data_IF_786765867223
#
_entry.id   IF_786765867223
#
_cell.length_a   1.000
_cell.length_b   1.000
_cell.length_c   1.000
_cell.angle_alpha   90.00
_cell.angle_beta   90.00
_cell.angle_gamma   90.00
#
_symmetry.space_group_name_H-M   'P 1'
#
loop_
_entity.id
_entity.type
_entity.pdbx_description
1 polymer ?
#
# COMPACT_ATOMS: atom_id res chain seq x y z
N UNK A 1 -17.54 33.91 9.66
CA UNK A 1 -16.62 32.56 9.40
C UNK A 1 -15.80 32.35 10.11
N UNK A 2 -15.37 31.33 10.76
CA UNK A 2 -14.17 30.88 11.83
C UNK A 2 -12.82 30.51 11.16
N UNK A 3 -11.56 31.26 11.27
CA UNK A 3 -10.98 31.30 10.14
C UNK A 3 -9.56 31.48 11.50
N UNK A 4 -8.13 31.59 11.26
CA UNK A 4 -7.07 31.42 11.39
C UNK A 4 -6.65 32.89 11.28
N UNK A 5 -6.78 33.78 12.74
CA UNK A 5 -6.91 34.61 12.30
C UNK A 5 -4.88 35.28 12.67
N UNK A 6 -4.28 34.03 13.74
CA UNK A 6 -3.31 34.70 13.82
C UNK A 6 -2.55 33.29 14.28
N UNK A 7 -0.90 33.39 13.43
CA UNK A 7 0.14 31.73 13.87
C UNK A 7 1.13 32.42 14.53
N UNK A 8 1.62 31.42 15.04
CA UNK A 8 3.01 31.08 16.57
C UNK A 8 3.28 29.97 16.62
N UNK A 9 4.88 30.03 15.72
CA UNK A 9 5.89 29.25 15.87
C UNK A 9 7.68 29.58 15.62
N UNK A 10 8.31 28.72 16.42
CA UNK A 10 9.76 28.83 16.17
C UNK A 10 10.00 28.01 15.23
N UNK A 11 8.85 27.51 14.27
CA UNK A 11 9.65 26.60 13.20
C UNK A 11 11.13 27.09 12.25
N UNK A 12 12.17 26.45 12.18
CA UNK A 12 13.39 27.39 11.98
C UNK A 12 13.89 28.79 12.12
N UNK A 13 13.61 28.87 13.53
CA UNK A 13 14.00 30.12 13.78
C UNK A 13 12.91 31.02 13.71
N UNK A 14 11.83 31.03 12.91
CA UNK A 14 10.62 32.01 12.90
C UNK A 14 10.40 32.53 14.48
N UNK A 15 9.91 33.80 14.61
CA UNK A 15 9.66 34.16 15.58
C UNK A 15 8.45 35.26 16.22
N UNK A 16 8.19 35.41 14.90
CA UNK A 16 7.41 37.03 14.63
C UNK A 16 6.12 36.10 14.58
N UNK A 17 4.98 36.47 15.41
CA UNK A 17 3.59 35.95 15.27
C UNK A 17 2.96 36.89 13.93
N UNK A 18 2.08 35.72 13.11
CA UNK A 18 1.68 36.72 11.79
C UNK A 18 0.44 36.66 11.97
N UNK A 19 -0.13 37.55 11.34
CA UNK A 19 -1.29 37.70 11.25
C UNK A 19 -2.13 37.24 9.98
N UNK A 20 -2.70 36.69 9.71
CA UNK A 20 -3.81 35.77 8.63
C UNK A 20 -5.26 36.72 8.83
N UNK A 21 -5.49 36.62 7.31
CA UNK A 21 -7.02 37.17 7.26
C UNK A 21 -7.44 35.73 6.62
N UNK A 22 -9.07 36.14 5.93
CA UNK A 22 -9.62 34.56 5.34
C UNK A 22 -9.06 34.45 4.04
N UNK A 23 -8.46 36.04 3.46
CA UNK A 23 -7.82 35.03 2.39
C UNK A 23 -6.73 35.96 2.28
N UNK A 24 -5.14 35.43 2.53
CA UNK A 24 -4.17 36.16 2.47
C UNK A 24 -3.21 35.65 1.64
N UNK A 25 -2.10 36.72 0.82
CA UNK A 25 -0.94 36.72 0.57
C UNK A 25 0.29 36.97 1.09
N UNK A 26 0.66 35.84 1.21
CA UNK A 26 1.89 36.02 1.68
C UNK A 26 2.79 36.20 0.90
N UNK A 27 3.84 37.41 0.63
CA UNK A 27 5.04 37.82 -0.32
C UNK A 27 6.02 38.11 0.29
N UNK A 28 6.60 38.04 -0.35
CA UNK A 28 8.62 37.81 -0.07
C UNK A 28 9.63 37.26 -1.20
N UNK A 29 10.44 37.34 -1.00
CA UNK A 29 11.72 36.75 -1.96
C UNK A 29 11.65 35.15 -1.59
N UNK A 30 12.13 34.31 -2.29
CA UNK A 30 12.57 32.88 -1.95
C UNK A 30 13.48 33.40 -0.29
N UNK A 31 13.54 32.29 0.56
CA UNK A 31 14.16 31.89 1.76
C UNK A 31 13.24 33.14 2.98
N UNK A 32 12.86 33.87 2.49
CA UNK A 32 12.19 35.11 3.63
C UNK A 32 11.16 34.28 4.27
N UNK A 33 10.54 33.15 4.80
CA UNK A 33 10.26 32.38 5.88
C UNK A 33 8.60 31.97 4.68
N UNK A 34 8.07 32.49 4.36
CA UNK A 34 6.46 32.37 3.35
C UNK A 34 6.42 30.50 3.84
N UNK A 35 7.55 29.69 3.73
CA UNK A 35 7.26 28.56 4.10
C UNK A 35 6.54 28.16 5.19
N UNK A 36 7.56 28.67 6.37
CA UNK A 36 7.64 27.97 7.68
C UNK A 36 6.22 29.12 8.14
N UNK A 37 5.68 29.95 8.13
CA UNK A 37 4.12 30.02 8.21
C UNK A 37 3.31 29.24 7.80
N UNK A 38 3.11 28.95 6.77
CA UNK A 38 2.64 27.59 5.49
C UNK A 38 2.38 26.65 6.52
N UNK A 39 3.61 25.62 7.16
CA UNK A 39 4.12 24.20 7.47
C UNK A 39 3.58 24.82 9.32
N UNK A 40 3.47 26.15 9.52
CA UNK A 40 3.15 26.19 10.91
C UNK A 40 1.82 25.93 10.97
N UNK A 41 0.75 26.62 9.98
CA UNK A 41 -0.71 26.14 9.82
C UNK A 41 -0.95 25.05 9.94
N UNK A 42 -0.41 24.25 8.97
CA UNK A 42 -0.73 23.12 8.54
C UNK A 42 -0.73 22.15 9.75
N UNK A 43 0.86 22.58 10.59
CA UNK A 43 1.00 21.32 12.27
C UNK A 43 -0.12 21.97 13.11
N UNK A 44 -0.44 23.03 13.10
CA UNK A 44 -1.17 23.53 13.98
C UNK A 44 -2.75 22.50 13.93
N UNK A 45 -2.89 22.62 12.74
CA UNK A 45 -4.07 22.28 12.51
C UNK A 45 -4.23 20.77 12.04
N UNK A 46 -3.63 20.18 11.18
CA UNK A 46 -3.31 18.79 10.90
C UNK A 46 -2.59 17.86 11.62
N UNK A 47 -2.04 18.49 12.48
CA UNK A 47 -0.32 17.69 12.97
C UNK A 47 0.25 17.21 11.91
N UNK A 48 0.20 17.11 10.29
CA UNK A 48 1.22 17.55 9.44
C UNK A 48 1.60 18.35 8.58
N UNK A 49 2.62 18.73 8.69
CA UNK A 49 3.02 19.54 7.23
C UNK A 49 3.78 19.01 5.94
N UNK A 50 3.12 19.68 4.70
CA UNK A 50 3.80 19.27 3.98
C UNK A 50 5.30 20.01 3.76
N UNK A 51 6.39 18.93 3.88
CA UNK A 51 7.88 19.64 3.86
C UNK A 51 8.36 19.88 2.88
N UNK A 52 8.05 21.29 2.49
CA UNK A 52 8.94 21.74 1.44
C UNK A 52 10.59 21.17 1.09
N UNK A 53 11.50 20.92 2.26
CA UNK A 53 12.64 20.38 2.38
C UNK A 53 12.52 19.19 1.35
N UNK A 54 11.27 18.25 0.91
CA UNK A 54 11.46 16.58 0.42
C UNK A 54 10.45 17.25 -0.30
N UNK A 55 10.40 18.01 -0.96
CA UNK A 55 9.42 18.28 -2.43
C UNK A 55 8.70 17.13 -2.70
N UNK A 56 8.02 16.03 -1.76
CA UNK A 56 7.54 15.14 -2.39
C UNK A 56 6.72 13.58 -1.18
N UNK A 57 6.77 14.60 0.06
CA UNK A 57 6.24 13.93 1.33
C UNK A 57 5.90 14.81 2.28
N UNK A 58 4.52 14.12 2.98
CA UNK A 58 3.95 15.14 3.97
C UNK A 58 4.66 14.48 5.36
N UNK A 59 5.16 15.45 6.33
CA UNK A 59 5.86 15.07 7.43
C UNK A 59 4.59 14.76 8.44
N UNK A 60 4.91 13.52 8.56
CA UNK A 60 4.06 12.40 9.59
C UNK A 60 4.82 11.68 10.87
N UNK A 61 5.99 12.13 10.93
CA UNK A 61 6.95 11.75 12.21
C UNK A 61 7.69 12.17 12.94
N UNK A 62 8.11 11.87 14.32
CA UNK A 62 8.69 12.56 15.21
C UNK A 62 10.32 13.08 14.66
N UNK A 63 10.99 12.30 13.57
CA UNK A 63 12.50 12.52 13.24
C UNK A 63 12.43 13.38 11.68
N UNK A 64 11.29 13.22 11.00
CA UNK A 64 10.89 14.14 10.19
C UNK A 64 10.33 15.73 10.19
N UNK A 65 10.39 15.71 11.41
CA UNK A 65 9.81 16.76 11.81
C UNK A 65 10.67 18.00 13.03
N UNK A 66 11.54 16.63 13.32
CA UNK A 66 13.40 17.20 13.76
C UNK A 66 14.04 18.24 12.94
N UNK A 67 13.87 17.97 11.41
CA UNK A 67 14.28 19.01 10.86
C UNK A 67 13.75 20.32 10.24
N UNK A 68 12.40 20.66 11.32
CA UNK A 68 11.92 21.56 11.09
C UNK A 68 12.36 22.64 12.38
N UNK A 69 13.46 21.69 13.37
CA UNK A 69 13.82 22.47 14.44
C UNK A 69 14.52 23.86 14.44
N UNK A 70 14.44 25.03 15.34
CA UNK A 70 15.36 26.52 14.88
C UNK A 70 16.95 25.93 16.29
N UNK A 71 17.88 25.25 15.22
CA UNK A 71 18.87 24.81 16.10
C UNK A 71 19.32 24.45 16.77
N UNK A 72 19.87 24.63 18.81
CA UNK A 72 19.95 24.49 20.10
C UNK A 72 18.76 24.17 20.54
N UNK A 73 17.22 24.86 20.03
CA UNK A 73 16.14 24.61 20.76
C UNK A 73 15.74 23.31 21.19
N UNK A 74 15.14 23.25 22.48
CA UNK A 74 15.00 21.55 22.57
C UNK A 74 13.43 21.46 22.31
N UNK A 75 12.71 22.45 21.56
CA UNK A 75 11.62 21.97 21.08
C UNK A 75 10.86 22.75 19.97
N UNK A 76 9.62 22.14 19.13
CA UNK A 76 9.10 22.95 18.02
C UNK A 76 7.85 23.36 18.51
N UNK A 77 6.96 24.38 18.03
CA UNK A 77 5.33 24.75 18.37
C UNK A 77 5.12 25.42 17.40
N UNK A 78 3.79 25.33 16.88
CA UNK A 78 2.88 25.65 16.01
C UNK A 78 1.57 26.01 16.75
N UNK A 79 1.25 27.23 16.85
CA UNK A 79 -0.05 27.96 17.48
C UNK A 79 -0.51 28.71 16.39
N UNK A 80 -2.09 28.46 16.05
CA UNK A 80 -3.03 28.91 15.72
C UNK A 80 -4.02 29.32 16.29
N UNK A 81 -4.44 31.02 16.16
CA UNK A 81 -5.09 31.31 16.72
C UNK A 81 -6.47 32.08 15.76
N UNK A 82 -8.03 31.03 16.43
CA UNK A 82 -8.90 31.70 15.39
C UNK A 82 -10.14 32.53 15.86
N UNK A 83 -10.09 33.78 14.81
CA UNK A 83 -11.57 34.82 14.75
C UNK A 83 -12.34 34.57 16.33
N UNK A 84 -12.19 33.29 16.58
CA UNK A 84 -14.00 33.08 17.79
C UNK A 84 -12.73 32.94 19.26
N UNK A 85 -11.15 33.14 19.01
CA UNK A 85 -10.66 33.09 20.44
C UNK A 85 -9.97 31.37 20.85
N UNK A 86 -10.79 30.47 20.04
CA UNK A 86 -10.24 29.20 19.96
C UNK A 86 -8.56 29.03 19.36
N UNK A 87 -8.14 28.29 20.27
CA UNK A 87 -6.31 28.15 19.81
C UNK A 87 -6.24 26.49 19.23
N UNK A 88 -5.80 26.40 18.37
CA UNK A 88 -5.24 25.14 17.79
C UNK A 88 -3.80 25.03 18.06
N UNK A 89 -3.30 23.80 19.12
CA UNK A 89 -1.51 23.94 19.10
C UNK A 89 -0.89 22.46 19.06
N UNK A 90 0.11 22.51 18.05
CA UNK A 90 0.98 21.10 17.83
C UNK A 90 2.13 22.00 18.59
N UNK A 91 3.13 20.95 19.00
CA UNK A 91 4.20 20.70 19.74
C UNK A 91 4.53 19.61 19.58
N UNK A 92 6.25 19.50 19.48
CA UNK A 92 7.42 18.62 19.81
C UNK A 92 8.60 18.99 20.40
N UNK A 93 9.34 18.04 21.44
CA UNK A 93 9.94 18.45 22.19
C UNK A 93 10.76 17.05 21.73
N UNK A 94 12.40 17.37 22.25
CA UNK A 94 13.84 16.69 21.23
C UNK A 94 13.35 14.79 22.07
N UNK A 95 13.33 14.14 20.88
CA UNK A 95 12.79 12.68 21.26
C UNK A 95 11.79 12.28 21.50
N UNK A 96 10.75 13.29 21.85
CA UNK A 96 9.29 12.69 22.19
C UNK A 96 8.27 12.68 21.01
N UNK A 97 7.18 12.40 21.28
CA UNK A 97 6.16 12.21 20.22
C UNK A 97 5.28 13.37 20.21
N UNK A 98 5.04 13.89 18.76
CA UNK A 98 4.30 14.96 18.72
C UNK A 98 2.83 15.06 19.70
N UNK A 99 2.84 16.37 20.63
CA UNK A 99 1.47 16.82 21.18
C UNK A 99 0.54 17.79 20.68
N UNK A 100 -0.73 17.19 20.47
CA UNK A 100 -1.94 18.18 19.96
C UNK A 100 -2.90 18.55 21.17
N UNK A 101 -3.14 19.84 21.15
CA UNK A 101 -4.08 20.49 22.12
C UNK A 101 -4.82 21.42 21.57
N UNK A 102 -6.46 21.70 21.87
CA UNK A 102 -6.86 22.74 21.37
C UNK A 102 -7.95 22.51 20.46
N UNK A 103 -8.40 23.09 19.91
CA UNK A 103 -9.22 23.61 18.44
C UNK A 103 -9.14 22.10 17.14
N UNK A 104 -10.07 21.68 16.75
CA UNK A 104 -9.30 20.81 15.55
C UNK A 104 -10.08 21.32 14.16
N UNK A 105 -8.79 21.82 13.35
CA UNK A 105 -8.89 22.26 12.06
C UNK A 105 -8.45 21.31 11.03
N UNK A 106 -9.21 21.16 9.72
CA UNK A 106 -8.89 20.92 8.64
C UNK A 106 -7.94 21.95 7.69
N UNK A 107 -6.45 21.19 7.40
CA UNK A 107 -6.08 22.11 6.17
C UNK A 107 -5.89 20.97 5.14
N UNK A 108 -6.12 21.72 4.13
CA UNK A 108 -5.82 20.80 2.46
C UNK A 108 -4.73 21.79 1.97
N UNK A 109 -3.55 20.99 2.22
CA UNK A 109 -2.24 21.30 1.50
C UNK A 109 -2.36 21.32 -0.14
N UNK A 110 -2.71 21.84 -0.99
CA UNK A 110 -2.45 21.92 -2.36
C UNK A 110 -1.52 21.13 -2.71
N UNK A 111 -0.92 21.31 -2.20
CA UNK A 111 0.99 20.59 -2.51
C UNK A 111 0.71 18.88 -2.42
N UNK A 112 -0.53 18.48 -1.81
CA UNK A 112 -0.99 17.11 -1.16
C UNK A 112 -1.83 16.43 -2.10
N UNK A 113 -2.29 17.52 -2.94
CA UNK A 113 -3.75 17.25 -4.10
C UNK A 113 -2.70 16.94 -5.56
N UNK A 114 -1.10 18.02 -5.55
CA UNK A 114 -0.42 17.55 -6.80
C UNK A 114 -0.19 16.23 -6.70
N UNK A 115 0.51 15.89 -5.64
CA UNK A 115 1.36 14.44 -5.36
C UNK A 115 0.20 13.02 -5.92
N UNK A 116 -1.38 13.35 -4.94
CA UNK A 116 -2.13 12.25 -5.31
C UNK A 116 -2.43 12.54 -6.85
N UNK A 117 -2.41 13.38 -7.52
CA UNK A 117 -2.89 13.36 -8.92
C UNK A 117 -1.57 12.86 -10.06
N UNK A 118 -0.56 13.26 -9.62
CA UNK A 118 0.77 12.04 -9.88
C UNK A 118 0.80 10.78 -9.93
N UNK A 119 0.29 10.52 -8.97
CA UNK A 119 -0.10 8.78 -8.58
C UNK A 119 -0.88 7.87 -9.80
N UNK A 120 -0.93 7.05 -9.23
CA UNK A 120 -1.93 5.94 -10.25
C UNK A 120 -3.03 6.36 -10.19
N UNK A 121 -4.14 5.93 -10.97
CA UNK A 121 -5.08 5.90 -11.05
C UNK A 121 -6.33 5.15 -9.95
N UNK A 122 -5.49 3.98 -9.03
CA UNK A 122 -6.10 3.46 -7.92
C UNK A 122 -6.30 4.63 -6.92
N UNK A 123 -4.52 5.10 -6.95
CA UNK A 123 -4.24 6.02 -5.78
C UNK A 123 -5.36 7.45 -5.66
N UNK A 124 -5.38 7.65 -7.23
CA UNK A 124 -6.35 9.15 -7.37
C UNK A 124 -7.94 8.72 -6.82
N UNK A 125 -8.48 7.26 -7.48
CA UNK A 125 -9.42 7.02 -6.87
C UNK A 125 -9.93 7.10 -5.55
N UNK A 126 -8.80 6.24 -4.47
CA UNK A 126 -8.99 6.25 -3.20
C UNK A 126 -9.18 7.80 -2.72
N UNK A 127 -8.40 8.60 -3.33
CA UNK A 127 -8.52 10.22 -2.43
C UNK A 127 -9.60 10.63 -2.71
N UNK A 128 -10.39 10.61 -3.99
CA UNK A 128 -12.13 11.09 -4.07
C UNK A 128 -12.47 10.33 -3.25
N UNK A 129 -12.35 8.66 -3.41
CA UNK A 129 -13.52 8.55 -2.66
C UNK A 129 -13.33 8.63 -1.18
N UNK A 130 -12.65 8.63 -0.48
CA UNK A 130 -11.96 9.12 0.65
C UNK A 130 -12.96 10.72 0.88
N UNK A 131 -12.66 11.70 0.23
CA UNK A 131 -13.00 13.12 0.14
C UNK A 131 -14.63 13.37 0.03
N UNK A 132 -15.27 12.47 -1.54
CA UNK A 132 -16.53 13.14 -2.16
C UNK A 132 -17.56 11.51 -1.67
N UNK A 133 -17.63 10.69 -0.88
CA UNK A 133 -18.09 9.47 -0.73
C UNK A 133 -17.78 8.92 0.79
N UNK A 134 -16.37 9.37 0.95
CA UNK A 134 -16.02 9.10 2.60
C UNK A 134 -16.29 6.76 2.64
N UNK A 135 -17.61 6.63 2.75
CA UNK A 135 -17.84 5.04 3.62
C UNK A 135 -19.30 5.18 2.45
N UNK A 136 -19.32 4.22 2.29
CA UNK A 136 -20.09 3.42 1.13
C UNK A 136 -20.96 2.72 2.19
N UNK A 137 -22.67 2.49 2.17
CA UNK A 137 -23.07 1.91 2.72
C UNK A 137 -23.37 0.10 2.47
N UNK A 138 -23.14 -0.79 3.06
CA UNK A 138 -23.24 -1.89 2.80
C UNK A 138 -23.97 -2.72 1.27
N UNK A 139 -24.58 -1.79 1.55
CA UNK A 139 -25.90 -2.45 0.38
C UNK A 139 -25.95 -2.09 -0.77
N UNK A 140 -25.00 -0.67 -1.29
CA UNK A 140 -24.45 0.17 -2.18
C UNK A 140 -23.36 -1.22 -2.83
N UNK A 141 -22.74 -1.32 -1.93
CA UNK A 141 -21.40 -2.30 -2.40
C UNK A 141 -22.34 -3.97 -3.25
N UNK A 142 -23.16 -4.62 -2.42
CA UNK A 142 -23.70 -6.05 -2.36
C UNK A 142 -24.55 -5.83 -3.25
N UNK A 143 -25.64 -4.83 -3.70
CA UNK A 143 -25.78 -4.52 -4.81
C UNK A 143 -24.98 -3.97 -6.84
N UNK A 144 -23.56 -3.83 -6.55
CA UNK A 144 -23.26 -4.05 -7.65
C UNK A 144 -22.32 -4.75 -7.76
N UNK A 145 -21.63 -5.34 -6.28
CA UNK A 145 -20.22 -6.66 -6.95
C UNK A 145 -21.30 -7.98 -7.40
N UNK A 146 -20.68 -8.70 -8.42
CA UNK A 146 -20.70 -10.18 -8.87
C UNK A 146 -21.41 -10.88 -7.39
N UNK A 147 -21.91 -11.67 -7.47
CA UNK A 147 -22.70 -12.87 -6.48
C UNK A 147 -22.18 -13.70 -6.05
N UNK A 148 -21.60 -14.30 -7.08
CA UNK A 148 -20.23 -15.06 -6.77
C UNK A 148 -19.21 -15.07 -5.80
N UNK A 149 -18.97 -13.55 -5.59
CA UNK A 149 -17.74 -12.84 -4.97
C UNK A 149 -18.27 -12.41 -3.35
N UNK A 150 -19.56 -12.59 -3.12
CA UNK A 150 -20.25 -12.17 -1.77
C UNK A 150 -19.86 -12.87 -0.63
N UNK A 151 -19.46 -14.39 -0.60
CA UNK A 151 -19.40 -15.18 0.51
C UNK A 151 -17.95 -14.99 0.96
N UNK A 152 -16.94 -14.22 0.06
CA UNK A 152 -15.36 -14.41 0.06
C UNK A 152 -15.73 -12.08 1.21
N UNK A 153 -16.44 -11.39 0.14
CA UNK A 153 -16.24 -10.55 0.62
C UNK A 153 -16.89 -10.62 2.24
N UNK A 154 -17.89 -10.89 2.42
CA UNK A 154 -18.56 -11.44 3.82
C UNK A 154 -17.78 -11.67 4.93
N UNK A 155 -16.96 -12.84 4.44
CA UNK A 155 -15.79 -12.90 4.94
C UNK A 155 -14.62 -12.12 5.55
N UNK A 156 -14.32 -11.41 4.54
CA UNK A 156 -13.28 -10.02 4.96
C UNK A 156 -13.85 -9.09 5.49
N UNK A 157 -15.05 -8.67 5.30
CA UNK A 157 -15.71 -7.56 6.37
C UNK A 157 -16.29 -7.71 7.35
N UNK A 158 -16.74 -9.20 7.94
CA UNK A 158 -17.46 -9.80 8.87
C UNK A 158 -18.72 -9.11 9.00
N UNK A 159 -19.79 -9.90 9.60
CA UNK A 159 -20.83 -10.23 9.67
C UNK A 159 -22.16 -9.06 9.76
N UNK A 160 -20.95 -7.81 10.63
CA UNK A 160 -21.95 -6.86 10.81
C UNK A 160 -20.92 -5.53 10.58
N UNK A 161 -20.44 -5.39 9.22
CA UNK A 161 -20.34 -4.12 8.95
C UNK A 161 -21.26 -3.27 8.24
N UNK A 162 -22.14 -2.53 8.75
CA UNK A 162 -22.98 -1.91 7.60
C UNK A 162 -22.51 -0.32 6.70
N UNK A 163 -21.06 -0.12 6.67
CA UNK A 163 -20.25 0.51 6.08
C UNK A 163 -19.00 -0.09 5.82
N UNK A 164 -18.53 0.00 4.69
CA UNK A 164 -17.48 -0.64 3.28
C UNK A 164 -16.50 0.91 3.13
N UNK A 165 -15.47 0.68 3.72
CA UNK A 165 -14.54 1.46 3.28
C UNK A 165 -13.81 0.86 1.80
N UNK A 166 -14.24 1.20 0.44
CA UNK A 166 -14.29 0.33 -0.94
C UNK A 166 -12.85 0.10 -1.44
N UNK A 167 -11.41 0.94 -1.17
CA UNK A 167 -10.39 1.13 -1.27
C UNK A 167 -9.17 0.84 -0.35
N UNK A 168 -9.94 0.33 1.39
CA UNK A 168 -9.39 -0.48 1.87
C UNK A 168 -9.64 -1.71 1.70
N UNK A 169 -10.64 -2.56 1.21
CA UNK A 169 -10.93 -3.59 0.81
C UNK A 169 -10.47 -3.89 -0.21
N UNK A 170 -10.25 -2.94 -1.48
CA UNK A 170 -8.43 -3.13 -2.31
C UNK A 170 -7.78 -3.86 -1.95
N UNK A 171 -7.09 -3.23 -0.98
CA UNK A 171 -6.02 -3.12 -0.63
C UNK A 171 -5.59 -4.47 0.42
N UNK A 172 -6.68 -5.01 1.04
CA UNK A 172 -6.71 -6.13 1.70
C UNK A 172 -7.26 -7.53 0.57
N UNK A 173 -7.69 -7.20 -0.58
CA UNK A 173 -7.64 -8.51 -1.32
C UNK A 173 -6.50 -8.55 -2.12
N UNK A 174 -5.99 -7.52 -2.48
CA UNK A 174 -4.53 -7.29 -3.51
C UNK A 174 -3.23 -8.03 -2.19
N UNK A 175 -3.34 -7.46 -1.37
CA UNK A 175 -2.48 -8.71 -0.12
C UNK A 175 -2.60 -9.58 -0.42
N UNK A 176 -3.85 -10.52 -0.06
CA UNK A 176 -3.25 -12.20 -0.03
C UNK A 176 -4.13 -11.96 -2.11
N UNK A 177 -4.24 -11.72 -2.39
CA UNK A 177 -3.90 -12.24 -4.28
C UNK A 177 -1.92 -12.31 -3.96
N UNK A 178 -1.47 -11.61 -3.55
CA UNK A 178 -0.21 -11.51 -3.58
C UNK A 178 0.51 -12.95 -2.75
N UNK A 179 0.03 -12.46 -1.57
CA UNK A 179 0.41 -14.14 -0.82
C UNK A 179 0.58 -15.17 -1.50
N UNK A 180 -0.68 -15.55 -2.26
CA UNK A 180 -1.15 -16.48 -2.98
C UNK A 180 -0.43 -16.84 -3.86
N UNK A 181 -0.05 -15.62 -4.60
CA UNK A 181 0.85 -16.09 -5.66
C UNK A 181 2.13 -16.32 -5.14
N UNK A 182 2.74 -15.61 -4.18
CA UNK A 182 3.77 -15.85 -3.36
C UNK A 182 4.13 -17.25 -3.48
N UNK A 183 3.25 -17.62 -2.32
CA UNK A 183 3.29 -19.41 -2.44
C UNK A 183 2.81 -20.44 -3.59
N UNK A 184 2.29 -20.12 -4.34
CA UNK A 184 2.51 -20.75 -5.79
C UNK A 184 3.99 -20.57 -6.53
N UNK A 185 4.72 -19.50 -6.32
CA UNK A 185 5.51 -19.78 -7.06
C UNK A 185 6.95 -20.28 -6.34
N UNK A 186 6.65 -20.23 -4.77
CA UNK A 186 7.56 -20.69 -3.87
C UNK A 186 7.34 -22.37 -4.21
N UNK A 187 6.17 -22.70 -4.01
CA UNK A 187 6.03 -24.27 -4.18
C UNK A 187 6.10 -24.55 -5.57
N UNK A 188 6.36 -24.30 -6.58
CA UNK A 188 6.24 -24.49 -8.01
C UNK A 188 7.77 -24.22 -8.20
N UNK A 189 9.18 -23.61 -7.76
CA UNK A 189 10.18 -23.37 -7.51
C UNK A 189 11.06 -24.66 -6.80
N UNK A 190 10.18 -24.96 -5.62
CA UNK A 190 10.46 -25.84 -4.71
C UNK A 190 9.86 -27.55 -5.88
N UNK A 191 9.61 -27.83 -6.57
CA UNK A 191 8.50 -28.49 -7.56
C UNK A 191 9.82 -29.16 -8.58
N UNK A 192 10.99 -27.97 -8.51
CA UNK A 192 11.90 -27.54 -9.85
C UNK A 192 12.99 -28.74 -9.56
N UNK A 193 13.13 -28.89 -8.00
CA UNK A 193 14.11 -29.74 -7.81
C UNK A 193 13.92 -31.04 -7.39
N UNK A 194 12.93 -31.45 -7.89
CA UNK A 194 12.36 -33.11 -7.98
C UNK A 194 12.41 -33.99 -9.05
N UNK A 195 12.81 -32.81 -9.93
CA UNK A 195 12.65 -33.60 -11.43
C UNK A 195 13.19 -34.93 -11.60
N UNK A 196 12.19 -36.02 -11.94
CA UNK A 196 12.99 -37.05 -11.98
C UNK A 196 12.36 -38.33 -11.14
N UNK A 197 12.40 -37.84 -9.87
CA UNK A 197 11.64 -38.98 -8.79
C UNK A 197 10.02 -39.25 -9.62
N UNK A 198 10.18 -41.08 -9.50
CA UNK A 198 9.42 -41.44 -10.15
C UNK A 198 8.52 -42.34 -8.86
N UNK A 199 7.50 -42.61 -8.83
CA UNK A 199 6.77 -42.80 -7.82
C UNK A 199 6.86 -44.11 -7.67
N UNK A 200 7.21 -44.74 -6.47
CA UNK A 200 7.40 -45.95 -5.86
C UNK A 200 6.18 -46.61 -4.92
N UNK A 201 5.46 -47.69 -5.42
CA UNK A 201 4.82 -48.28 -4.56
C UNK A 201 4.64 -49.07 -3.40
N UNK A 202 3.71 -49.05 -2.80
CA UNK A 202 3.90 -50.21 -1.44
C UNK A 202 4.35 -51.57 -1.51
N UNK A 203 4.28 -52.13 -2.81
CA UNK A 203 4.59 -53.47 -3.34
C UNK A 203 5.94 -53.39 -3.58
N UNK A 204 6.56 -52.61 -4.07
CA UNK A 204 7.68 -52.67 -4.24
C UNK A 204 8.45 -52.81 -2.77
N UNK A 205 8.42 -51.82 -2.22
CA UNK A 205 8.85 -51.45 -0.87
C UNK A 205 8.67 -52.58 -0.01
N UNK A 206 7.57 -53.42 0.07
CA UNK A 206 7.59 -54.73 0.97
C UNK A 206 8.34 -56.20 0.11
N UNK A 207 8.46 -55.77 -1.00
CA UNK A 207 8.86 -57.39 -1.97
C UNK A 207 10.58 -56.63 -1.69
N UNK A 208 11.29 -55.33 -1.19
CA UNK A 208 12.28 -54.89 -0.84
C UNK A 208 12.82 -55.60 0.91
N UNK A 209 11.75 -55.44 1.65
CA UNK A 209 11.86 -55.74 2.81
C UNK A 209 11.99 -57.11 3.35
N UNK A 210 11.28 -58.27 2.55
CA UNK A 210 11.06 -59.55 2.33
C UNK A 210 12.51 -59.88 1.95
N UNK A 211 12.98 -59.23 0.74
CA UNK A 211 14.54 -59.71 0.48
C UNK A 211 15.78 -59.46 1.02
N UNK A 212 15.36 -58.22 2.18
CA UNK A 212 16.32 -57.96 3.06
C UNK A 212 16.08 -58.94 3.99
N UNK A 213 14.88 -59.61 4.61
CA UNK A 213 14.81 -60.50 5.74
C UNK A 213 15.42 -61.77 4.89
N UNK A 214 15.15 -62.07 4.06
CA UNK A 214 15.58 -63.44 3.44
C UNK A 214 17.68 -63.11 3.11
N UNK A 215 17.96 -62.25 2.65
CA UNK A 215 19.22 -61.87 2.86
C UNK A 215 20.45 -62.03 4.10
N UNK A 216 19.57 -61.05 5.29
CA UNK A 216 20.21 -61.02 6.28
C UNK A 216 20.22 -62.68 6.90
N UNK A 217 19.25 -63.70 6.62
CA UNK A 217 19.03 -65.18 7.19
C UNK A 217 20.28 -65.55 6.57
N UNK A 218 20.38 -65.21 4.81
CA UNK A 218 21.47 -66.32 4.46
C UNK A 218 22.73 -65.69 4.88
N UNK A 219 22.92 -64.38 4.86
CA UNK A 219 24.22 -64.01 5.56
C UNK A 219 24.87 -64.90 7.02
N UNK A 220 23.73 -64.89 7.73
CA UNK A 220 24.12 -65.41 8.77
C UNK A 220 24.28 -67.04 8.88
N UNK A 221 23.58 -68.04 8.08
CA UNK A 221 23.64 -69.34 7.68
C UNK A 221 25.23 -69.34 6.95
N UNK A 222 25.21 -68.68 6.12
CA UNK A 222 26.75 -68.56 5.28
C UNK A 222 28.05 -68.48 6.27
N UNK A 223 27.84 -67.45 7.14
CA UNK A 223 28.83 -67.06 8.07
C UNK A 223 28.86 -68.45 8.92
N UNK A 224 28.28 -68.90 9.70
CA UNK A 224 27.68 -70.36 10.73
C UNK A 224 28.31 -71.59 9.56
N UNK A 225 27.88 -71.82 8.61
CA UNK A 225 28.80 -72.64 7.73
C UNK A 225 30.03 -72.91 7.90
N UNK A 226 30.55 -71.44 7.29
CA UNK A 226 31.71 -71.42 7.69
C UNK A 226 32.19 -71.76 8.61
N UNK A 227 32.08 -71.02 10.17
CA UNK A 227 32.84 -71.75 11.52
C UNK A 227 32.57 -73.17 11.63
N UNK A 228 31.64 -73.58 10.96
CA UNK A 228 31.15 -74.95 11.79
C UNK A 228 32.60 -75.96 10.78
N UNK A 229 32.34 -75.63 9.29
CA UNK A 229 33.60 -76.27 8.11
C UNK A 229 34.77 -75.84 9.34
N UNK A 230 35.50 -74.93 9.80
CA UNK A 230 36.78 -74.45 10.19
C UNK A 230 37.00 -75.29 11.63
N UNK A 231 35.39 -75.80 12.45
CA UNK A 231 35.58 -76.60 13.40
C UNK A 231 35.92 -77.76 12.89
N UNK A 232 35.36 -78.67 12.09
CA UNK A 232 35.21 -79.73 11.13
C UNK A 232 33.59 -80.84 12.09
N UNK A 233 32.65 -79.56 12.32
CA UNK A 233 31.43 -80.15 13.09
C UNK A 233 30.91 -80.73 11.86
N UNK A 234 30.76 -81.90 11.66
CA UNK A 234 30.08 -82.61 10.71
C UNK A 234 28.13 -82.32 11.23
N UNK A 235 27.86 -82.51 12.22
CA UNK A 235 26.03 -82.10 12.68
C UNK A 235 26.06 -81.04 12.48
N UNK A 236 26.77 -79.73 12.78
CA UNK A 236 26.61 -78.00 12.55
C UNK A 236 26.28 -78.18 11.03
N UNK A 237 27.43 -78.64 10.24
CA UNK A 237 27.31 -78.93 8.78
C UNK A 237 25.91 -79.42 8.09
N UNK A 238 25.44 -80.58 8.59
CA UNK A 238 24.22 -81.39 8.18
C UNK A 238 23.32 -80.53 8.46
N UNK A 239 23.13 -79.77 9.42
CA UNK A 239 21.79 -78.91 10.11
C UNK A 239 21.80 -77.52 9.25
N UNK A 240 22.91 -77.00 8.96
CA UNK A 240 23.01 -75.91 8.57
C UNK A 240 22.77 -76.01 6.64
N UNK A 241 23.30 -76.90 6.25
CA UNK A 241 23.03 -77.18 5.06
C UNK A 241 21.37 -77.69 4.68
N UNK A 242 20.98 -78.22 5.79
CA UNK A 242 19.55 -78.43 5.43
C UNK A 242 18.73 -77.09 5.68
N UNK A 243 19.22 -76.05 6.34
CA UNK A 243 18.27 -74.61 6.33
C UNK A 243 18.54 -73.82 5.28
N UNK A 244 19.66 -73.80 4.27
CA UNK A 244 20.30 -73.19 3.51
C UNK A 244 19.31 -73.86 2.02
N UNK A 245 19.15 -74.94 2.16
CA UNK A 245 18.12 -75.67 1.40
C UNK A 245 17.02 -75.46 1.10
N UNK A 246 16.14 -74.89 2.56
CA UNK A 246 15.03 -74.26 3.03
C UNK A 246 14.61 -73.31 2.32
N UNK A 247 15.81 -71.92 2.01
CA UNK A 247 15.73 -70.64 1.85
C UNK A 247 15.62 -70.45 0.31
N UNK A 248 16.57 -71.79 -0.41
CA UNK A 248 16.45 -71.57 -1.76
C UNK A 248 17.40 -72.88 -2.74
N UNK A 249 17.05 -73.01 -4.02
CA UNK A 249 17.56 -73.67 -4.83
C UNK A 249 19.51 -73.12 -4.77
N UNK A 250 20.13 -73.86 -4.94
CA UNK A 250 21.72 -73.29 -5.17
C UNK A 250 22.02 -72.26 -5.89
N UNK A 251 21.02 -72.38 -6.66
CA UNK A 251 20.81 -71.33 -7.85
C UNK A 251 20.36 -69.64 -7.75
N UNK A 252 19.51 -70.03 -6.88
CA UNK A 252 18.94 -68.76 -6.09
C UNK A 252 19.88 -68.34 -4.72
N UNK A 253 20.62 -69.29 -4.35
CA UNK A 253 21.33 -68.73 -3.46
C UNK A 253 22.38 -67.77 -3.43
N UNK A 254 23.14 -68.68 -4.99
CA UNK A 254 24.31 -67.96 -5.56
C UNK A 254 23.78 -66.44 -6.41
N UNK A 255 22.67 -65.98 -6.77
CA UNK A 255 22.10 -64.88 -7.11
C UNK A 255 21.72 -63.96 -5.83
N UNK A 256 21.33 -64.59 -5.03
CA UNK A 256 20.49 -63.83 -3.34
C UNK A 256 22.17 -62.81 -3.50
N UNK A 257 21.38 -61.21 -3.25
CA UNK A 257 22.65 -59.95 -2.91
C UNK A 257 22.15 -59.82 -1.34
N UNK A 258 23.70 -59.14 -1.23
CA UNK A 258 24.17 -58.89 -0.22
C UNK A 258 23.24 -58.20 0.79
N UNK A 259 23.06 -58.26 2.27
CA UNK A 259 22.33 -57.68 3.17
C UNK A 259 22.50 -56.19 3.33
N UNK A 260 23.57 -56.10 2.34
CA UNK A 260 24.23 -54.45 2.46
C UNK A 260 23.54 -53.93 1.38
N UNK A 261 23.86 -54.50 0.13
CA UNK A 261 23.38 -53.85 -0.96
C UNK A 261 21.79 -53.72 -1.35
N UNK A 262 21.09 -54.34 -0.84
CA UNK A 262 19.52 -54.34 -0.19
C UNK A 262 19.39 -53.40 0.90
N UNK A 263 19.83 -53.34 1.71
CA UNK A 263 19.84 -52.31 2.66
C UNK A 263 19.42 -51.07 1.84
N UNK A 264 21.28 -50.48 1.28
CA UNK A 264 21.41 -49.60 0.59
C UNK A 264 20.57 -49.15 -0.18
N UNK A 265 19.52 -49.77 -1.23
CA UNK A 265 18.32 -49.82 -2.44
C UNK A 265 17.34 -49.63 -1.10
N UNK A 266 16.86 -50.05 0.00
CA UNK A 266 16.34 -49.87 0.75
C UNK A 266 16.03 -48.48 1.01
N UNK A 267 17.10 -48.20 1.41
CA UNK A 267 16.96 -46.57 2.17
C UNK A 267 17.02 -45.72 1.49
N UNK A 268 17.47 -45.95 0.02
CA UNK A 268 17.07 -45.07 -0.94
C UNK A 268 15.92 -44.54 -1.51
N UNK A 269 15.57 -46.12 -1.59
CA UNK A 269 13.37 -46.19 -2.44
C UNK A 269 13.13 -45.29 -1.12
N UNK A 270 13.05 -45.39 0.37
CA UNK A 270 12.17 -44.99 0.93
C UNK A 270 12.85 -43.30 1.05
N UNK A 271 13.77 -42.75 0.84
CA UNK A 271 13.89 -41.68 0.71
C UNK A 271 12.82 -40.92 -0.46
N UNK A 272 13.24 -41.53 -1.62
CA UNK A 272 12.51 -41.20 -3.07
C UNK A 272 11.25 -41.38 -2.63
N UNK A 273 10.68 -41.88 -1.90
CA UNK A 273 9.09 -41.91 -1.70
C UNK A 273 8.88 -41.09 -0.89
N UNK A 274 9.72 -40.57 0.36
CA UNK A 274 9.38 -39.35 0.58
C UNK A 274 9.52 -38.08 0.08
N UNK A 275 10.50 -37.94 -0.68
CA UNK A 275 10.93 -36.50 -1.56
C UNK A 275 9.75 -36.64 -2.55
N UNK A 276 8.83 -37.52 -3.27
CA UNK A 276 8.24 -38.10 -4.00
C UNK A 276 6.37 -37.10 -3.47
N UNK A 277 6.50 -37.96 -2.15
CA UNK A 277 5.62 -36.98 -1.38
C UNK A 277 5.53 -36.02 -1.23
N UNK A 278 6.69 -35.66 -1.32
CA UNK A 278 6.93 -33.79 -0.77
C UNK A 278 6.43 -33.27 -1.60
N UNK A 279 7.10 -33.55 -3.32
CA UNK A 279 6.78 -32.91 -4.18
C UNK A 279 5.11 -32.74 -4.34
N UNK A 280 4.34 -34.02 -4.38
CA UNK A 280 2.93 -34.02 -4.56
C UNK A 280 2.14 -33.09 -3.54
N UNK A 281 2.84 -33.06 -2.73
CA UNK A 281 2.03 -32.11 -1.47
C UNK A 281 2.99 -30.44 -1.97
N UNK A 282 3.83 -30.00 -2.00
CA UNK A 282 3.69 -28.91 -2.90
C UNK A 282 3.10 -28.59 -4.07
N UNK A 283 2.73 -29.70 -4.72
CA UNK A 283 2.15 -29.59 -6.53
C UNK A 283 0.45 -29.08 -6.13
N UNK A 284 -0.26 -29.61 -4.94
CA UNK A 284 -1.38 -29.40 -4.44
C UNK A 284 -1.53 -28.04 -3.95
N UNK A 285 -0.29 -27.56 -3.10
CA UNK A 285 -0.27 -26.37 -2.81
C UNK A 285 -0.18 -25.46 -3.96
N UNK A 286 0.55 -25.38 -4.43
CA UNK A 286 1.23 -24.42 -5.97
C UNK A 286 -0.09 -24.31 -6.84
N UNK A 287 -0.93 -25.19 -7.09
CA UNK A 287 -2.41 -25.09 -7.87
C UNK A 287 -3.05 -25.03 -7.46
N UNK A 288 -3.71 -24.73 -5.98
CA UNK A 288 -4.60 -24.43 -5.18
C UNK A 288 -4.54 -22.77 -4.58
N UNK A 289 -3.18 -22.23 -4.35
CA UNK A 289 -2.49 -21.40 -4.22
C UNK A 289 -2.99 -20.31 -5.69
N UNK A 290 -2.70 -21.33 -6.68
CA UNK A 290 -2.37 -20.30 -7.83
C UNK A 290 -4.17 -19.95 -8.37
N UNK A 291 -5.03 -20.98 -7.87
CA UNK A 291 -6.60 -20.92 -7.97
C UNK A 291 -7.08 -19.51 -7.54
N UNK A 292 -6.84 -19.80 -5.87
CA UNK A 292 -6.85 -18.37 -4.81
C UNK A 292 -6.64 -17.22 -5.38
N UNK A 293 -5.13 -17.15 -6.04
CA UNK A 293 -4.83 -15.96 -6.50
C UNK A 293 -5.48 -15.48 -7.74
N UNK A 294 -5.74 -16.31 -8.56
CA UNK A 294 -6.80 -16.15 -9.62
C UNK A 294 -8.21 -15.43 -9.06
N UNK A 295 -8.62 -16.13 -8.04
CA UNK A 295 -10.41 -15.87 -7.15
C UNK A 295 -10.11 -14.53 -6.76
N UNK A 296 -8.60 -14.10 -6.01
CA UNK A 296 -9.00 -12.52 -5.50
C UNK A 296 -7.94 -11.98 -6.48
N UNK A 297 -7.44 -12.00 -7.49
CA UNK A 297 -7.46 -10.65 -8.54
C UNK A 297 -8.93 -10.53 -9.23
N UNK A 298 -9.54 -11.50 -9.27
CA UNK A 298 -10.89 -11.21 -10.00
C UNK A 298 -12.07 -10.22 -9.15
N UNK A 299 -11.89 -10.43 -7.86
CA UNK A 299 -12.65 -9.86 -6.75
C UNK A 299 -11.84 -8.32 -6.92
N UNK A 300 -10.69 -8.38 -7.22
CA UNK A 300 -10.24 -6.79 -6.49
C UNK A 300 -10.25 -6.40 -8.22
N UNK A 301 -10.49 -7.17 -9.26
CA UNK A 301 -10.60 -6.43 -10.53
C UNK A 301 -12.78 -5.52 -10.27
N UNK A 302 -13.20 -6.30 -9.71
CA UNK A 302 -14.55 -5.88 -9.31
C UNK A 302 -15.17 -5.24 -8.90
N UNK A 303 -14.37 -4.74 -7.66
CA UNK A 303 -14.32 -3.81 -6.51
C UNK A 303 -14.11 -2.29 -7.42
N UNK A 304 -12.53 -2.37 -8.13
CA UNK A 304 -12.50 -1.38 -8.78
C UNK A 304 -13.50 -1.01 -9.91
N UNK A 305 -14.05 -1.95 -10.26
CA UNK A 305 -15.38 -1.52 -11.37
C UNK A 305 -16.15 -0.71 -9.97
N UNK A 306 -16.68 -1.44 -9.01
CA UNK A 306 -17.49 -1.31 -8.00
C UNK A 306 -17.22 0.60 -7.78
N UNK A 307 -16.02 0.60 -7.45
CA UNK A 307 -15.22 2.16 -6.73
C UNK A 307 -15.59 3.13 -8.03
N UNK A 308 -14.69 2.56 -9.32
CA UNK A 308 -15.50 3.61 -10.23
C UNK A 308 -16.77 4.10 -10.17
N UNK A 309 -17.65 2.69 -10.59
CA UNK A 309 -19.14 3.09 -10.86
C UNK A 309 -19.97 4.25 -9.59
N UNK A 310 -18.98 3.98 -8.40
CA UNK A 310 -19.34 5.18 -6.75
C UNK A 310 -19.12 6.48 -7.23
N UNK A 311 -18.02 6.35 -7.81
CA UNK A 311 -17.34 7.54 -7.79
C UNK A 311 -18.11 8.42 -9.47
N UNK A 312 -18.78 7.80 -10.15
CA UNK A 312 -18.95 8.65 -11.27
C UNK A 312 -20.37 10.00 -11.01
N UNK A 313 -20.98 9.86 -10.53
CA UNK A 313 -21.78 11.21 -10.08
C UNK A 313 -20.87 12.02 -8.97
N UNK A 314 -20.29 11.90 -7.94
CA UNK A 314 -19.57 12.35 -7.34
C UNK A 314 -18.43 13.28 -7.84
N UNK A 315 -17.71 13.01 -9.13
CA UNK A 315 -16.67 13.44 -9.90
C UNK A 315 -17.52 14.51 -10.87
N UNK A 316 -18.86 14.19 -11.33
CA UNK A 316 -19.16 14.71 -12.10
C UNK A 316 -19.98 16.18 -11.36
N UNK A 317 -20.70 16.14 -10.07
CA UNK A 317 -20.43 17.40 -9.65
C UNK A 317 -19.32 17.82 -8.79
N UNK A 318 -17.88 17.28 -8.45
CA UNK A 318 -16.75 17.99 -8.44
C UNK A 318 -16.25 18.58 -9.61
N UNK A 319 -16.44 18.15 -10.30
CA UNK A 319 -16.23 19.10 -11.86
C UNK A 319 -16.94 20.29 -12.12
N UNK A 320 -18.43 20.22 -11.87
CA UNK A 320 -18.99 21.19 -11.67
C UNK A 320 -18.31 22.03 -10.90
N UNK A 321 -17.92 21.95 -9.54
CA UNK A 321 -17.53 22.43 -8.52
C UNK A 321 -16.34 23.83 -8.80
N UNK A 322 -15.26 22.58 -9.25
CA UNK A 322 -14.16 23.10 -9.50
C UNK A 322 -14.01 24.30 -10.74
N UNK A 323 -15.02 24.14 -11.69
CA UNK A 323 -15.27 25.04 -12.45
C UNK A 323 -15.74 26.83 -12.08
N UNK A 324 -16.76 26.39 -10.97
CA UNK A 324 -17.01 27.54 -10.00
C UNK A 324 -15.69 28.52 -9.84
N UNK A 325 -14.41 27.69 -9.48
CA UNK A 325 -13.28 28.00 -8.90
C UNK A 325 -12.05 28.71 -10.18
N UNK A 326 -12.35 27.90 -11.25
CA UNK A 326 -11.66 28.11 -12.10
C UNK A 326 -11.13 29.65 -12.56
N UNK A 327 -9.94 30.40 -12.95
CA UNK A 327 -9.98 31.83 -13.13
C UNK A 327 -9.72 32.06 -14.40
N UNK A 328 -10.32 32.79 -15.30
CA UNK A 328 -10.35 32.90 -16.49
C UNK A 328 -11.70 31.90 -17.38
N UNK A 329 -11.60 31.92 -18.62
CA UNK A 329 -12.22 31.41 -19.54
C UNK A 329 -12.22 29.77 -19.28
N UNK A 330 -10.99 29.16 -18.75
CA UNK A 330 -10.45 27.88 -18.46
C UNK A 330 -11.91 26.91 -18.35
N UNK A 331 -11.97 25.85 -18.83
CA UNK A 331 -13.15 24.76 -18.36
C UNK A 331 -12.38 23.68 -18.04
N UNK A 332 -12.43 23.34 -17.10
CA UNK A 332 -11.60 22.59 -16.34
C UNK A 332 -12.82 20.73 -16.62
N UNK A 333 -12.08 19.62 -16.65
CA UNK A 333 -12.56 18.62 -17.46
C UNK A 333 -11.96 17.27 -16.42
N UNK A 334 -12.68 16.66 -16.14
CA UNK A 334 -12.56 15.20 -15.46
C UNK A 334 -12.64 14.03 -16.89
N UNK A 335 -11.80 13.48 -17.26
CA UNK A 335 -11.79 12.28 -17.99
C UNK A 335 -11.83 10.80 -17.02
N UNK A 336 -12.93 10.13 -16.69
CA UNK A 336 -12.87 9.26 -16.06
C UNK A 336 -13.60 7.57 -16.71
N UNK A 337 -12.40 6.87 -17.19
CA UNK A 337 -12.39 6.00 -18.10
C UNK A 337 -12.09 4.82 -17.15
N UNK A 338 -12.78 3.20 -17.53
CA UNK A 338 -12.54 2.39 -16.38
C UNK A 338 -11.04 1.80 -16.76
N UNK A 339 -10.43 2.04 -15.86
CA UNK A 339 -8.82 2.04 -15.84
C UNK A 339 -8.03 3.13 -15.86
N UNK A 340 -8.65 4.11 -16.06
CA UNK A 340 -7.68 5.57 -16.16
C UNK A 340 -8.94 7.05 -15.42
N UNK A 341 -8.09 7.91 -14.97
CA UNK A 341 -8.90 9.02 -14.78
C UNK A 341 -7.35 10.09 -15.00
N UNK A 342 -8.10 11.46 -15.83
CA UNK A 342 -7.17 12.22 -16.19
C UNK A 342 -7.86 13.76 -15.59
N UNK A 343 -7.21 14.37 -15.55
CA UNK A 343 -7.49 15.77 -15.22
C UNK A 343 -6.92 16.85 -16.16
N UNK A 344 -7.82 17.59 -16.52
CA UNK A 344 -7.06 18.97 -17.23
C UNK A 344 -8.06 20.03 -17.93
N UNK A 345 -7.52 20.71 -18.57
CA UNK A 345 -8.16 21.79 -19.10
C UNK A 345 -8.59 21.64 -20.70
N UNK A 346 -9.71 21.80 -21.28
CA UNK A 346 -10.76 21.66 -22.54
C UNK A 346 -9.50 23.08 -22.99
N UNK A 347 -9.34 22.78 -24.39
CA UNK A 347 -9.21 23.54 -25.11
C UNK A 347 -9.51 23.21 -26.24
N UNK A 348 -9.51 23.60 -27.36
CA UNK A 348 -9.86 23.16 -29.08
C UNK A 348 -9.25 22.24 -29.64
N UNK A 349 -7.85 21.71 -29.04
CA UNK A 349 -7.73 20.33 -29.93
C UNK A 349 -7.89 19.81 -28.91
N UNK A 350 -8.06 19.46 -27.51
CA UNK A 350 -8.83 18.24 -27.18
C UNK A 350 -8.79 18.73 -24.88
N UNK A 351 -8.35 17.94 -24.49
CA UNK A 351 -8.38 17.64 -23.25
C UNK A 351 -6.89 17.82 -22.71
N UNK A 352 -6.15 18.68 -22.44
CA UNK A 352 -4.71 19.02 -21.75
C UNK A 352 -4.43 18.76 -20.24
N UNK A 353 -4.21 17.44 -20.36
CA UNK A 353 -3.54 17.00 -18.92
C UNK A 353 -2.17 17.12 -18.57
N UNK A 354 -1.64 17.63 -19.24
CA UNK A 354 -0.17 17.96 -19.70
C UNK A 354 0.28 19.54 -18.81
N UNK A 355 0.00 20.13 -18.27
CA UNK A 355 -0.16 21.47 -17.38
C UNK A 355 1.41 21.95 -17.10
N UNK A 356 1.39 23.44 -17.01
CA UNK A 356 2.68 24.22 -16.69
C UNK A 356 2.23 24.91 -15.54
N UNK A 357 3.24 24.82 -14.44
CA UNK A 357 3.47 25.66 -13.88
C UNK A 357 2.76 26.52 -13.05
N UNK A 358 2.29 27.79 -13.61
CA UNK A 358 1.34 28.53 -13.28
C UNK A 358 -0.18 28.15 -13.46
N UNK A 359 -0.39 27.90 -14.22
CA UNK A 359 -1.94 27.10 -15.19
C UNK A 359 -2.53 25.63 -14.27
N UNK A 360 -1.02 24.63 -14.00
CA UNK A 360 -1.06 23.80 -12.62
C UNK A 360 -0.89 24.12 -11.50
N UNK A 361 -0.72 25.22 -10.63
CA UNK A 361 -1.17 25.58 -9.69
C UNK A 361 -2.62 26.21 -9.68
N UNK A 362 -3.04 26.84 -10.47
CA UNK A 362 -4.08 27.61 -10.40
C UNK A 362 -5.18 26.34 -10.21
N UNK A 363 -5.18 25.67 -11.40
CA UNK A 363 -5.98 24.16 -11.28
C UNK A 363 -6.47 23.59 -9.97
N UNK A 364 -5.16 23.18 -9.43
CA UNK A 364 -4.85 22.28 -8.29
C UNK A 364 -5.76 23.56 -7.03
N UNK A 365 -5.50 24.79 -7.04
CA UNK A 365 -6.10 25.76 -6.42
C UNK A 365 -7.98 25.53 -6.23
N UNK A 366 -8.31 25.28 -7.41
CA UNK A 366 -10.01 25.20 -7.64
C UNK A 366 -10.37 23.69 -7.72
N UNK A 367 -9.58 22.97 -7.73
CA UNK A 367 -9.50 21.75 -6.74
C UNK A 367 -9.36 21.65 -5.53
N UNK A 368 -8.93 22.41 -4.60
CA UNK A 368 -8.77 22.33 -3.45
C UNK A 368 -9.99 22.93 -2.68
N UNK A 369 -10.27 24.01 -3.60
CA UNK A 369 -11.32 25.10 -2.91
C UNK A 369 -12.48 24.10 -3.44
N UNK A 370 -12.79 23.26 -4.01
CA UNK A 370 -13.76 22.76 -4.66
C UNK A 370 -14.35 21.21 -3.74
N UNK A 371 -13.26 20.83 -3.38
CA UNK A 371 -13.11 19.55 -2.19
C UNK A 371 -13.29 20.16 -0.87
N UNK A 372 -12.80 21.56 -0.67
CA UNK A 372 -13.37 22.15 0.81
C UNK A 372 -14.50 22.56 1.18
N UNK A 373 -15.55 23.25 -0.51
CA UNK A 373 -16.94 23.17 -0.58
C UNK A 373 -17.82 22.48 -0.64
N UNK A 374 -17.72 21.60 -0.82
CA UNK A 374 -18.40 20.27 -1.11
C UNK A 374 -17.90 19.23 0.11
N UNK A 375 -17.12 19.43 1.01
CA UNK A 375 -17.08 18.81 2.22
C UNK A 375 -17.35 19.17 3.39
N UNK A 376 -17.98 20.64 2.96
CA UNK A 376 -18.48 21.65 4.08
C UNK A 376 -17.67 21.95 5.28
N UNK A 377 -16.55 21.63 5.41
CA UNK A 377 -15.25 21.31 6.25
C UNK A 377 -14.92 22.67 6.28
N UNK A 378 -14.99 23.57 7.15
CA UNK A 378 -14.43 25.04 7.34
C UNK A 378 -12.76 24.71 7.12
N UNK A 379 -11.94 24.50 5.87
CA UNK A 379 -10.47 24.20 6.26
C UNK A 379 -10.01 25.28 5.49
N UNK A 380 -8.70 25.24 5.67
CA UNK A 380 -7.72 26.47 5.14
C UNK A 380 -6.59 25.61 3.95
N UNK A 381 -7.27 26.17 2.72
CA UNK A 381 -6.41 26.05 1.98
C UNK A 381 -4.88 26.68 2.06
N UNK A 382 -3.87 25.90 1.90
CA UNK A 382 -2.05 26.63 1.65
C UNK A 382 -2.38 25.72 0.44
N UNK A 383 -1.61 27.49 -0.65
CA UNK A 383 -0.80 27.08 -2.12
C UNK A 383 0.41 27.42 -1.45
N UNK A 384 1.48 26.12 -2.21
CA UNK A 384 3.12 26.69 -2.25
C UNK A 384 3.29 27.85 -3.15
N UNK A 385 4.37 28.59 -2.68
CA UNK A 385 4.97 29.28 -3.50
C UNK A 385 5.46 28.88 -5.03
N UNK A 386 4.93 29.05 -5.73
CA UNK A 386 4.83 28.26 -7.11
C UNK A 386 5.29 29.16 -8.20
N UNK A 387 6.00 29.39 -9.04
CA UNK A 387 6.03 30.19 -10.31
C UNK A 387 5.24 30.63 -10.79
N UNK A 388 4.47 31.92 -10.05
CA UNK A 388 3.33 32.63 -10.39
C UNK A 388 3.64 33.30 -11.24
N UNK A 389 3.08 33.39 -12.25
CA UNK A 389 2.67 34.77 -13.17
C UNK A 389 1.70 35.63 -12.67
N UNK A 390 1.77 37.49 -12.40
CA UNK A 390 1.21 38.39 -11.86
C UNK A 390 -0.31 38.41 -12.45
N UNK A 391 -0.61 38.50 -13.56
CA UNK A 391 -1.92 38.31 -14.21
C UNK A 391 -2.67 37.17 -13.30
N UNK A 392 -1.87 35.80 -13.91
CA UNK A 392 -2.41 35.00 -13.75
C UNK A 392 -3.05 34.50 -11.47
N UNK A 393 -1.63 35.14 -10.93
CA UNK A 393 -2.15 35.16 -9.38
C UNK A 393 -3.31 36.10 -9.09
N UNK A 394 -2.81 37.10 -9.80
CA UNK A 394 -4.55 37.71 -9.45
C UNK A 394 -5.92 37.58 -10.06
N UNK A 395 -5.80 36.73 -11.27
CA UNK A 395 -7.39 36.10 -11.70
C UNK A 395 -7.35 34.89 -10.84
N UNK A 396 -6.33 34.24 -10.19
CA UNK A 396 -6.87 33.25 -9.43
C UNK A 396 -7.31 33.66 -8.02
N UNK A 397 -6.67 34.69 -7.32
CA UNK A 397 -7.33 35.39 -5.92
C UNK A 397 -8.37 36.18 -6.78
N UNK A 398 -8.87 36.57 -8.12
CA UNK A 398 -10.20 36.35 -7.88
C UNK A 398 -11.22 35.54 -7.44
N UNK A 399 -10.86 34.43 -8.16
CA UNK A 399 -11.38 33.20 -8.36
C UNK A 399 -11.78 32.83 -6.91
N UNK A 400 -10.60 32.95 -6.14
CA UNK A 400 -10.91 32.24 -4.91
C UNK A 400 -11.84 32.79 -4.06
N UNK A 401 -12.52 34.02 -3.87
CA UNK A 401 -12.58 35.11 -3.16
C UNK A 401 -14.24 34.34 -2.82
N UNK A 402 -14.53 33.87 -3.40
CA UNK A 402 -15.68 33.39 -3.03
C UNK A 402 -15.42 31.87 -2.55
N UNK A 403 -14.61 31.17 -2.19
CA UNK A 403 -14.09 30.18 -1.49
C UNK A 403 -14.66 30.51 0.07
N UNK A 404 -15.46 29.55 0.55
CA UNK A 404 -16.21 29.48 2.19
C UNK A 404 -14.83 29.01 2.69
N UNK A 405 -13.69 28.36 2.40
CA UNK A 405 -12.38 28.03 3.12
C UNK A 405 -11.55 29.75 3.50
N UNK A 406 -10.84 29.12 4.35
CA UNK A 406 -9.76 30.07 4.37
C UNK A 406 -8.41 30.11 3.70
N UNK A 407 -8.03 30.89 2.65
CA UNK A 407 -6.76 30.65 1.04
C UNK A 407 -5.79 31.26 1.90
N UNK A 408 -4.35 31.04 2.36
CA UNK A 408 -3.50 31.27 1.99
C UNK A 408 -2.84 30.94 0.96
N UNK A 409 -2.28 31.75 0.13
CA UNK A 409 -1.05 31.62 -1.34
C UNK A 409 -0.12 32.38 -0.68
N UNK A 410 1.47 31.50 -0.89
CA UNK A 410 2.56 31.95 -1.23
C UNK A 410 2.98 32.28 -2.58
N UNK A 411 3.79 34.13 -2.73
CA UNK A 411 3.93 34.28 -3.41
C UNK A 411 5.20 35.04 -3.63
N UNK A 412 6.41 35.19 -4.40
CA UNK A 412 7.61 35.69 -4.46
C UNK A 412 7.28 36.91 -5.07
N UNK A 413 6.04 37.17 -6.11
CA UNK A 413 5.57 37.97 -6.75
C UNK A 413 3.89 38.80 -6.40
N UNK A 414 3.64 39.90 -6.49
CA UNK A 414 2.84 40.62 -6.15
C UNK A 414 1.34 40.50 -7.53
N UNK A 415 -0.09 40.72 -7.49
CA UNK A 415 -0.45 40.29 -8.45
C UNK A 415 -0.20 41.91 -9.39
N UNK A 416 -0.79 41.46 -10.34
CA UNK A 416 -1.07 42.53 -11.37
C UNK A 416 -2.45 43.58 -11.00
N UNK A 417 -1.77 44.76 -10.87
CA UNK A 417 -3.49 45.78 -10.80
C UNK A 417 -3.32 45.91 -9.13
N UNK A 418 -4.24 46.44 -9.24
CA UNK A 418 -4.78 47.46 -7.66
C UNK A 418 -4.89 46.20 -6.57
N UNK A 419 -4.71 46.34 -5.42
CA UNK A 419 -4.57 45.24 -4.05
C UNK A 419 -6.09 44.75 -4.12
N UNK A 420 -6.53 44.09 -3.65
CA UNK A 420 -8.19 43.23 -4.06
C UNK A 420 -7.93 43.37 -2.02
N UNK A 421 -9.50 44.22 -2.18
CA UNK A 421 -9.73 44.49 -1.15
C UNK A 421 -10.36 43.44 0.17
N UNK A 422 -10.71 41.91 -0.31
CA UNK A 422 -10.79 40.76 0.53
C UNK A 422 -9.15 40.42 0.88
N UNK A 423 -8.55 40.67 0.27
CA UNK A 423 -6.97 39.92 0.47
C UNK A 423 -5.73 40.73 1.37
N UNK A 424 -5.62 39.69 2.52
CA UNK A 424 -4.51 40.68 3.43
C UNK A 424 -3.07 40.48 2.94
N UNK A 425 -2.58 41.30 2.48
CA UNK A 425 -1.35 41.17 1.98
C UNK A 425 -0.04 41.33 3.12
N UNK A 426 0.54 39.92 3.12
CA UNK A 426 1.57 39.76 4.52
C UNK A 426 2.80 40.00 3.83
N UNK A 427 3.80 40.97 3.77
CA UNK A 427 5.20 40.90 3.52
C UNK A 427 5.91 40.22 4.64
N UNK A 428 6.52 39.13 3.74
CA UNK A 428 7.78 38.56 4.59
C UNK A 428 8.60 38.54 4.38
N UNK A 429 10.18 39.10 4.95
CA UNK A 429 11.10 39.39 5.02
C UNK A 429 12.01 39.94 5.50
#
# INVERSE_FOLDING_TARGET
>A
MNHVEKIDTNIKGHRTPTELGQYTLLVGPNESGKSRIAEAVQLALSGSAWGLLWRAKTIKSGSQLDALRPGEEAGIFAEATFTDGGIARWSMQEGSKPNRAGANGVCLPVSELHEVLAGSPDTIRAFFYGWLVGKSKREDLDGRINHRYQDTIDRLLGPKADTVDIPSLITKVAGLKREHSTNAKGSTAFLGTFSGIAYISNNALESLWEELEQSKRFGKLKKLYRDARESDDQRQLAHITSMLNELGSQEELRTMRLPEEVQEELETVISNRALYEMARAAQNTATTSEGEAKHYAAIEKDLKRVLAELLEDPLSNYEVAVNEFMAGNDLFKINAVTGSIAFGLVRPDGLHTALSGSTEARVIAAMGAALADQSGIPGVIVMDDRMWDADMLGKTMAALENCPCQVIIMSTIKPKGRPRAKWKYVEVG
#
